data_IF_566422326456
#
_entry.id   IF_566422326456
#
_cell.length_a   1.000
_cell.length_b   1.000
_cell.length_c   1.000
_cell.angle_alpha   90.00
_cell.angle_beta   90.00
_cell.angle_gamma   90.00
#
_symmetry.space_group_name_H-M   'P 1'
#
loop_
_entity.id
_entity.type
_entity.pdbx_description
1 polymer ?
#
# COMPACT_ATOMS: atom_id res chain seq x y z
N UNK A 1 -17.79 -22.18 1.65
CA UNK A 1 -17.33 -22.68 3.29
C UNK A 1 -16.23 -22.62 3.24
N UNK A 2 -15.80 -22.00 4.54
CA UNK A 2 -14.32 -22.25 4.70
C UNK A 2 -13.75 -23.51 5.49
N UNK A 3 -12.66 -23.61 5.08
CA UNK A 3 -12.10 -24.72 5.77
C UNK A 3 -11.21 -24.18 7.32
N UNK A 4 -11.19 -24.82 8.33
CA UNK A 4 -9.94 -24.47 9.01
C UNK A 4 -8.77 -25.75 9.41
N UNK A 5 -7.59 -25.18 9.02
CA UNK A 5 -6.78 -26.08 9.29
C UNK A 5 -5.91 -25.70 10.39
N UNK A 6 -5.76 -27.04 11.33
CA UNK A 6 -5.12 -26.24 12.40
C UNK A 6 -4.28 -27.59 12.99
N UNK A 7 -3.30 -27.81 13.87
CA UNK A 7 -2.43 -28.27 15.16
C UNK A 7 -2.90 -28.37 16.14
N UNK A 8 -3.34 -29.29 16.62
CA UNK A 8 -3.57 -29.33 18.09
C UNK A 8 -2.42 -29.20 19.24
N UNK A 9 -2.37 -28.50 20.05
CA UNK A 9 -1.09 -28.51 20.49
C UNK A 9 -1.35 -28.84 21.95
N UNK A 10 -2.68 -28.99 22.08
CA UNK A 10 -2.89 -29.08 23.71
C UNK A 10 -4.60 -29.90 23.67
N UNK A 11 -4.91 -31.10 24.48
CA UNK A 11 -5.95 -31.49 24.47
C UNK A 11 -6.53 -32.55 22.97
N UNK A 12 -7.38 -32.18 23.11
CA UNK A 12 -8.39 -33.19 22.14
C UNK A 12 -9.46 -32.56 21.57
N UNK A 13 -9.74 -32.47 20.35
CA UNK A 13 -11.18 -32.23 19.55
C UNK A 13 -11.65 -33.84 18.95
N UNK A 14 -13.76 -34.17 19.67
CA UNK A 14 -13.99 -34.58 18.68
C UNK A 14 -15.00 -33.83 17.68
N UNK A 15 -15.87 -34.71 16.65
CA UNK A 15 -16.78 -34.26 15.77
C UNK A 15 -17.94 -34.21 16.53
N UNK A 16 -18.46 -33.07 16.21
CA UNK A 16 -19.51 -32.39 17.11
C UNK A 16 -18.98 -31.53 18.39
N UNK A 17 -18.01 -31.17 18.88
CA UNK A 17 -17.60 -30.57 20.08
C UNK A 17 -17.77 -28.96 19.27
N UNK A 18 -18.23 -28.31 20.28
CA UNK A 18 -18.46 -26.46 20.53
C UNK A 18 -17.40 -26.22 21.04
N UNK A 19 -16.81 -25.39 19.64
CA UNK A 19 -15.46 -24.53 19.97
C UNK A 19 -15.42 -23.08 19.77
N UNK A 20 -14.46 -22.40 20.35
CA UNK A 20 -14.29 -20.73 20.36
C UNK A 20 -13.14 -20.80 19.20
N UNK A 21 -13.53 -19.54 18.48
CA UNK A 21 -12.72 -19.24 17.20
C UNK A 21 -12.18 -17.66 17.81
N UNK A 22 -11.28 -17.47 18.00
CA UNK A 22 -10.31 -16.49 18.34
C UNK A 22 -9.41 -15.80 17.20
N UNK A 23 -9.90 -14.61 16.59
CA UNK A 23 -9.16 -14.07 15.76
C UNK A 23 -7.87 -13.06 15.88
N UNK A 24 -6.99 -13.39 15.33
CA UNK A 24 -6.25 -12.52 15.84
C UNK A 24 -6.59 -10.95 15.57
N UNK A 25 -6.55 -10.23 16.24
CA UNK A 25 -7.17 -8.70 16.54
C UNK A 25 -6.44 -7.66 15.96
N UNK A 26 -5.12 -7.81 16.21
CA UNK A 26 -4.23 -6.79 15.63
C UNK A 26 -3.88 -7.05 14.25
N UNK A 27 -3.77 -8.43 13.70
CA UNK A 27 -3.51 -8.90 11.90
C UNK A 27 -5.12 -8.59 11.55
N UNK A 28 -6.15 -8.50 11.92
CA UNK A 28 -7.56 -8.07 11.63
C UNK A 28 -7.69 -6.74 11.09
N UNK A 29 -7.09 -5.69 12.42
CA UNK A 29 -6.82 -4.31 12.00
C UNK A 29 -6.44 -3.97 11.67
N UNK A 30 -5.03 -4.36 10.99
CA UNK A 30 -3.69 -3.88 10.06
C UNK A 30 -4.23 -4.37 8.51
N UNK A 31 -4.77 -5.68 8.70
CA UNK A 31 -5.59 -6.46 7.21
C UNK A 31 -6.76 -5.15 7.24
N UNK A 32 -7.35 -4.77 7.65
CA UNK A 32 -8.51 -3.57 7.67
C UNK A 32 -8.16 -2.26 7.09
N UNK A 33 -6.96 -2.01 7.74
CA UNK A 33 -6.17 -0.28 7.66
C UNK A 33 -6.04 -0.93 5.64
N UNK A 34 -5.24 -2.14 5.58
CA UNK A 34 -4.88 -1.85 4.59
C UNK A 34 -5.61 -2.09 2.81
N UNK A 35 -6.85 -2.59 3.50
CA UNK A 35 -8.18 -3.19 2.31
C UNK A 35 -8.59 -1.91 2.32
N UNK A 36 -8.98 -1.10 3.05
CA UNK A 36 -9.56 0.35 3.74
C UNK A 36 -8.46 1.25 2.45
N UNK A 37 -7.26 1.03 2.62
CA UNK A 37 -6.42 2.07 2.05
C UNK A 37 -6.43 1.80 0.46
N UNK A 38 -6.73 0.08 -0.17
CA UNK A 38 -6.66 -0.07 -1.41
C UNK A 38 -7.63 0.63 -2.07
N UNK A 39 -9.00 0.85 -1.26
CA UNK A 39 -10.07 1.44 -2.37
C UNK A 39 -9.31 3.13 -2.58
N UNK A 40 -8.95 3.92 -1.47
CA UNK A 40 -8.29 4.88 -1.50
C UNK A 40 -8.04 5.41 -3.04
N UNK A 41 -6.75 3.97 -2.71
CA UNK A 41 -5.88 4.15 -3.67
C UNK A 41 -6.26 3.65 -5.29
N UNK A 42 -7.08 3.07 -5.22
CA UNK A 42 -7.93 3.20 -7.03
C UNK A 42 -8.42 3.77 -7.33
N UNK A 43 -9.48 4.65 -6.33
CA UNK A 43 -9.95 6.63 -6.67
C UNK A 43 -8.54 7.27 -7.24
N UNK A 44 -7.69 7.30 -6.18
CA UNK A 44 -6.36 7.80 -6.31
C UNK A 44 -6.10 8.26 -7.63
N UNK A 45 -5.39 6.81 -7.88
CA UNK A 45 -4.79 6.43 -9.63
C UNK A 45 -5.76 6.53 -10.29
N UNK A 46 -7.00 6.66 -10.46
CA UNK A 46 -8.09 7.26 -11.41
C UNK A 46 -8.19 8.71 -11.49
N UNK A 47 -8.35 8.86 -10.59
CA UNK A 47 -8.33 11.12 -10.92
C UNK A 47 -6.70 11.31 -11.27
N UNK A 48 -5.61 10.35 -10.92
CA UNK A 48 -4.35 11.05 -11.28
C UNK A 48 -3.93 10.50 -12.91
N UNK A 49 -4.13 9.40 -13.24
CA UNK A 49 -3.82 8.75 -13.94
C UNK A 49 -4.95 8.99 -15.37
N UNK A 50 -6.07 8.75 -14.62
CA UNK A 50 -7.50 8.85 -15.55
C UNK A 50 -8.19 7.56 -15.44
N UNK A 51 -9.28 7.37 -15.89
CA UNK A 51 -10.47 6.46 -16.08
C UNK A 51 -10.28 4.52 -16.76
N UNK A 52 -9.31 4.92 -16.97
CA UNK A 52 -9.02 3.44 -17.69
C UNK A 52 -7.91 2.79 -16.91
N UNK A 53 -7.58 2.82 -16.10
CA UNK A 53 -7.19 2.63 -14.72
C UNK A 53 -8.42 1.90 -13.93
N UNK A 54 -8.18 0.06 -14.06
CA UNK A 54 -8.62 -0.96 -13.30
C UNK A 54 -8.23 -1.83 -12.46
N UNK A 55 -8.53 -2.35 -11.70
CA UNK A 55 -7.76 -3.38 -11.00
C UNK A 55 -7.57 -4.34 -11.91
N UNK A 56 -6.52 -5.18 -11.87
CA UNK A 56 -6.07 -6.50 -12.71
C UNK A 56 -5.79 -7.13 -11.88
N UNK A 57 -5.53 -6.99 -10.28
CA UNK A 57 -5.25 -7.58 -9.44
C UNK A 57 -5.32 -7.08 -7.96
N UNK A 58 -5.21 -7.96 -6.81
CA UNK A 58 -4.80 -6.88 -5.47
C UNK A 58 -4.76 -8.36 -4.53
N UNK A 59 -3.54 -8.08 -3.36
CA UNK A 59 -3.45 -8.51 -2.62
C UNK A 59 -3.28 -7.85 -1.20
N UNK A 60 -4.33 -8.08 0.04
CA UNK A 60 -3.82 -7.25 1.15
C UNK A 60 -3.88 -8.32 2.73
N UNK A 61 -2.58 -7.92 2.81
CA UNK A 61 -1.98 -8.70 4.22
C UNK A 61 -1.97 -7.74 5.42
N UNK A 62 -1.74 -8.55 6.64
CA UNK A 62 -1.51 -7.32 7.66
C UNK A 62 -0.36 -6.96 7.55
N UNK A 63 1.05 -7.00 6.35
CA UNK A 63 1.96 -6.34 6.73
C UNK A 63 2.02 -5.25 5.65
N UNK A 64 1.29 -5.22 4.36
CA UNK A 64 1.31 -4.75 2.94
C UNK A 64 0.20 -4.95 2.29
N UNK A 65 -0.33 -3.79 1.36
CA UNK A 65 -1.10 -3.96 0.34
C UNK A 65 -0.17 -4.09 -0.98
N UNK A 66 -0.52 -5.13 -1.43
CA UNK A 66 -0.64 -4.78 -3.40
C UNK A 66 -1.66 -4.63 -4.50
N UNK A 67 -1.91 -3.88 -5.24
CA UNK A 67 -2.44 -3.25 -5.97
C UNK A 67 -1.89 -3.24 -7.48
N UNK A 68 -2.41 -4.23 -8.28
CA UNK A 68 -2.09 -4.31 -9.82
C UNK A 68 -3.34 -3.59 -10.67
N UNK A 69 -2.88 -2.93 -11.69
CA UNK A 69 -3.98 -2.08 -12.10
C UNK A 69 -3.40 -1.77 -13.63
N UNK A 70 -4.37 -1.33 -14.28
CA UNK A 70 -4.35 -1.14 -16.11
C UNK A 70 -3.39 -0.10 -16.26
N UNK A 71 -2.41 0.33 -16.62
CA UNK A 71 -1.72 1.25 -17.45
C UNK A 71 -0.25 1.43 -18.11
N UNK A 72 -0.45 1.64 -19.17
CA UNK A 72 0.91 1.20 -20.09
C UNK A 72 2.33 1.98 -19.76
N UNK A 73 2.38 2.88 -18.97
CA UNK A 73 3.65 3.44 -18.86
C UNK A 73 4.07 3.59 -16.83
N UNK A 74 5.53 3.15 -16.92
CA UNK A 74 5.73 3.66 -15.62
C UNK A 74 5.14 5.00 -14.91
N UNK A 75 4.66 5.05 -13.62
CA UNK A 75 4.24 6.18 -13.04
C UNK A 75 5.58 6.52 -12.88
N UNK A 76 5.34 8.81 -13.00
CA UNK A 76 6.26 9.60 -12.67
C UNK A 76 6.63 9.65 -11.33
N UNK A 77 7.68 9.99 -10.46
CA UNK A 77 7.51 10.20 -9.13
C UNK A 77 6.66 11.56 -8.58
N UNK A 78 6.20 12.35 -9.84
CA UNK A 78 5.36 13.68 -9.54
C UNK A 78 3.96 13.06 -9.37
N UNK A 79 3.60 11.36 -10.31
CA UNK A 79 2.37 11.27 -9.96
C UNK A 79 1.85 9.84 -8.89
N UNK A 80 3.23 9.86 -8.54
CA UNK A 80 3.41 8.97 -7.22
C UNK A 80 2.94 9.31 -5.80
N UNK A 81 4.03 10.72 -6.06
CA UNK A 81 3.78 11.64 -4.82
C UNK A 81 2.22 12.36 -5.01
N UNK A 82 1.48 12.62 -5.67
CA UNK A 82 0.07 13.12 -6.26
C UNK A 82 -0.50 12.06 -5.42
N UNK A 83 -0.65 10.51 -5.65
CA UNK A 83 -1.60 9.89 -5.44
C UNK A 83 -1.75 9.30 -4.22
N UNK A 84 -0.39 9.42 -3.49
CA UNK A 84 0.62 9.71 -1.96
C UNK A 84 -0.45 10.58 -1.65
N UNK A 85 -0.76 11.98 -1.65
CA UNK A 85 -1.12 13.13 -1.34
C UNK A 85 -2.38 12.62 -1.29
N UNK A 86 -3.12 12.31 -2.36
CA UNK A 86 -4.58 12.46 -2.41
C UNK A 86 -5.11 11.12 -1.11
N UNK A 87 -4.39 10.01 -1.09
CA UNK A 87 -4.80 8.87 -0.12
C UNK A 87 -4.77 9.76 1.31
N UNK A 88 -3.70 10.07 1.44
CA UNK A 88 -3.48 10.59 3.02
C UNK A 88 -4.23 11.58 2.95
N UNK A 89 -5.18 12.68 2.14
CA UNK A 89 -5.89 13.60 2.76
C UNK A 89 -6.97 13.07 2.63
N UNK A 90 -7.62 11.77 2.06
CA UNK A 90 -8.38 10.94 2.34
C UNK A 90 -8.60 10.14 3.76
N UNK A 91 -7.76 10.44 4.39
CA UNK A 91 -6.88 9.56 5.29
C UNK A 91 -7.39 10.73 6.98
N UNK A 92 -6.74 11.93 6.25
CA UNK A 92 -7.13 13.38 7.05
C UNK A 92 -8.50 13.36 7.52
N UNK A 93 -9.08 13.10 6.52
CA UNK A 93 -10.38 13.79 6.65
C UNK A 93 -11.34 13.11 7.52
N UNK A 94 -10.62 11.70 8.02
CA UNK A 94 -11.48 10.54 8.82
C UNK A 94 -12.92 11.35 8.43
N UNK A 95 -13.29 10.05 7.26
CA UNK A 95 -14.41 9.97 6.81
C UNK A 95 -14.71 8.72 7.18
N UNK A 96 -16.25 8.66 7.63
CA UNK A 96 -16.95 7.13 8.09
C UNK A 96 -17.29 6.42 7.01
N UNK A 97 -16.83 4.87 7.22
CA UNK A 97 -16.85 3.65 6.31
C UNK A 97 -18.36 3.43 6.33
N UNK A 98 -18.86 3.71 5.67
CA UNK A 98 -20.48 2.82 5.58
C UNK A 98 -20.14 1.67 4.97
N UNK A 99 -21.36 0.80 5.29
CA UNK A 99 -20.85 -0.81 4.57
C UNK A 99 -22.92 -0.94 4.86
N UNK A 100 -23.36 -1.40 3.08
CA UNK A 100 -24.59 -1.14 2.91
C UNK A 100 -24.93 -2.74 2.72
N UNK A 101 -26.00 -3.48 2.38
CA UNK A 101 -26.19 -4.37 2.06
C UNK A 101 -27.48 -4.07 1.38
N UNK A 102 -27.59 -4.65 -0.19
CA UNK A 102 -28.40 -3.67 -1.08
C UNK A 102 -28.89 -5.13 -2.05
N UNK A 103 -30.14 -5.04 -2.65
CA UNK A 103 -30.27 -5.84 -3.62
C UNK A 103 -29.72 -5.05 -4.93
N UNK A 104 -28.75 -6.01 -5.67
CA UNK A 104 -27.64 -5.29 -6.82
C UNK A 104 -28.28 -4.66 -7.85
N UNK A 105 -29.58 -4.42 -8.36
CA UNK A 105 -30.05 -3.29 -8.99
C UNK A 105 -30.25 -1.76 -8.45
N UNK A 106 -30.24 -1.95 -7.14
CA UNK A 106 -30.14 -0.42 -6.02
C UNK A 106 -29.05 -0.51 -5.92
N UNK A 107 -27.67 -1.52 -5.43
CA UNK A 107 -26.59 -1.07 -5.11
C UNK A 107 -25.81 -0.69 -6.73
N UNK A 108 -26.45 -0.74 -8.04
CA UNK A 108 -26.30 -0.13 -9.25
C UNK A 108 -26.06 1.12 -9.31
N UNK A 109 -27.62 1.71 -8.86
CA UNK A 109 -28.18 3.07 -9.05
C UNK A 109 -27.65 3.78 -8.01
N UNK A 110 -26.48 3.01 -7.30
CA UNK A 110 -25.71 4.24 -6.32
C UNK A 110 -24.45 5.07 -6.48
N UNK A 111 -24.10 3.98 -7.94
CA UNK A 111 -23.06 4.76 -8.96
C UNK A 111 -21.37 3.74 -8.11
N UNK A 112 -21.58 2.70 -7.44
CA UNK A 112 -20.74 1.80 -6.48
C UNK A 112 -20.06 1.20 -7.98
N UNK A 113 -18.94 1.21 -8.20
CA UNK A 113 -18.16 0.07 -8.54
C UNK A 113 -18.01 -1.05 -8.23
N UNK A 114 -18.12 -2.03 -9.66
CA UNK A 114 -18.26 -3.42 -9.29
C UNK A 114 -17.15 -3.75 -9.81
N UNK A 115 -16.19 -5.05 -8.94
CA UNK A 115 -15.15 -5.86 -9.86
C UNK A 115 -15.54 -6.18 -11.24
N UNK A 116 -14.70 -6.21 -12.09
CA UNK A 116 -14.90 -7.06 -13.32
C UNK A 116 -14.27 -8.58 -13.36
N UNK A 117 -15.18 -9.30 -13.74
CA UNK A 117 -15.22 -10.62 -13.33
C UNK A 117 -15.69 -11.26 -11.95
N UNK A 118 -16.67 -10.71 -11.05
CA UNK A 118 -17.06 -10.98 -10.56
C UNK A 118 -18.23 -12.05 -10.25
N UNK A 119 -18.95 -12.52 -9.95
CA UNK A 119 -20.02 -13.58 -9.80
C UNK A 119 -20.55 -12.98 -9.32
N UNK A 120 -21.90 -11.52 -8.88
CA UNK A 120 -22.65 -11.66 -7.93
C UNK A 120 -24.14 -12.03 -7.68
N UNK A 121 -24.12 -12.14 -6.45
CA UNK A 121 -25.91 -12.60 -6.43
C UNK A 121 -27.01 -11.62 -6.54
N UNK A 122 -28.39 -12.12 -5.76
CA UNK A 122 -29.02 -11.02 -5.50
C UNK A 122 -28.80 -9.54 -4.74
N UNK A 123 -27.98 -9.72 -3.80
CA UNK A 123 -27.71 -9.11 -3.02
C UNK A 123 -26.22 -8.46 -2.87
N UNK A 124 -25.88 -7.87 -3.05
CA UNK A 124 -24.24 -7.42 -2.94
C UNK A 124 -24.00 -6.31 -1.50
N UNK A 125 -22.75 -6.43 -1.04
CA UNK A 125 -22.26 -5.33 0.03
C UNK A 125 -21.68 -4.11 -0.68
N UNK A 126 -22.48 -2.81 -0.25
CA UNK A 126 -21.41 -1.88 -1.11
C UNK A 126 -20.94 -0.97 0.10
N UNK A 127 -19.63 -0.49 -0.07
CA UNK A 127 -18.49 -0.15 0.98
C UNK A 127 -18.73 1.28 0.26
N UNK A 128 -18.60 1.91 1.47
CA UNK A 128 -18.78 3.94 0.91
C UNK A 128 -17.99 4.65 2.13
N UNK A 129 -17.06 4.74 1.04
CA UNK A 129 -16.39 6.27 1.76
C UNK A 129 -16.26 7.59 1.49
N UNK A 130 -17.51 7.94 2.29
CA UNK A 130 -18.16 9.17 1.85
C UNK A 130 -18.48 8.93 0.05
N UNK A 131 -18.23 10.03 -0.76
CA UNK A 131 -18.44 10.35 -2.23
C UNK A 131 -17.16 9.72 -2.73
N UNK A 132 -16.07 9.91 -2.20
CA UNK A 132 -14.85 9.93 -2.56
C UNK A 132 -14.59 8.06 -3.28
N UNK A 133 -15.21 7.36 -1.96
CA UNK A 133 -15.12 5.75 -3.14
C UNK A 133 -16.52 5.03 -2.77
N UNK A 134 -16.78 4.48 -3.33
CA UNK A 134 -18.52 3.35 -3.48
C UNK A 134 -17.58 2.61 -4.20
N UNK A 135 -17.76 1.09 -3.74
CA UNK A 135 -17.24 -0.45 -4.44
C UNK A 135 -18.19 -1.11 -3.57
N UNK A 136 -18.06 -2.69 -4.29
CA UNK A 136 -18.64 -3.92 -4.37
C UNK A 136 -17.87 -4.26 -3.22
N UNK A 137 -17.93 -4.58 -2.04
CA UNK A 137 -16.51 -5.10 -1.56
C UNK A 137 -17.37 -6.08 -0.19
N UNK A 138 -16.97 -7.57 -0.03
CA UNK A 138 -17.16 -8.41 0.74
C UNK A 138 -15.84 -8.39 2.34
N UNK A 139 -15.11 -7.69 2.19
CA UNK A 139 -14.02 -7.53 2.79
C UNK A 139 -14.09 -7.05 4.36
N UNK A 140 -12.92 -6.85 4.68
CA UNK A 140 -12.67 -6.46 6.33
C UNK A 140 -12.26 -4.73 5.89
N UNK A 141 -13.20 -3.91 6.48
CA UNK A 141 -12.88 -2.82 6.54
C UNK A 141 -12.81 -1.97 8.19
N UNK A 142 -11.79 -0.70 7.88
CA UNK A 142 -12.08 0.01 9.37
C UNK A 142 -13.35 0.98 9.58
N UNK A 143 -13.87 1.13 10.60
CA UNK A 143 -15.24 2.04 10.32
C UNK A 143 -15.17 3.29 10.16
N UNK A 144 -13.71 3.98 10.18
CA UNK A 144 -13.30 5.37 9.80
C UNK A 144 -11.86 5.63 8.71
N UNK A 145 -11.57 6.30 7.70
CA UNK A 145 -10.47 6.30 7.19
C UNK A 145 -9.74 6.79 7.77
N UNK A 146 -9.52 7.47 9.53
CA UNK A 146 -8.49 7.94 10.07
C UNK A 146 -8.22 7.15 10.70
N UNK A 147 -8.73 5.72 11.04
CA UNK A 147 -7.77 4.29 11.87
C UNK A 147 -6.99 3.66 10.37
N UNK A 148 -6.72 4.18 9.18
CA UNK A 148 -5.81 4.00 8.60
C UNK A 148 -4.46 4.59 8.51
N UNK A 149 -4.27 5.54 9.61
CA UNK A 149 -3.74 6.59 10.11
C UNK A 149 -2.94 7.04 8.89
N UNK A 150 -1.49 6.78 8.36
CA UNK A 150 -0.95 7.10 7.14
C UNK A 150 -0.41 6.07 6.04
N UNK A 151 -0.37 6.56 4.87
CA UNK A 151 -0.17 5.59 3.58
C UNK A 151 1.09 5.68 3.33
N UNK A 152 1.77 5.15 2.38
CA UNK A 152 3.40 5.29 1.84
C UNK A 152 3.25 4.37 0.51
N UNK A 153 3.39 4.62 -0.54
CA UNK A 153 3.71 3.72 -1.37
C UNK A 153 5.74 3.20 -1.55
N UNK A 154 5.91 1.85 -1.62
CA UNK A 154 7.24 1.68 -1.53
C UNK A 154 7.78 1.22 -2.86
N UNK A 155 6.61 0.53 -3.60
CA UNK A 155 7.39 0.48 -4.92
C UNK A 155 6.30 0.25 -5.75
N UNK A 156 6.46 0.59 -6.97
CA UNK A 156 5.64 0.81 -8.54
C UNK A 156 6.63 -0.21 -9.16
N UNK A 157 5.82 -1.11 -10.59
CA UNK A 157 6.99 -1.76 -11.06
C UNK A 157 6.13 -2.34 -12.14
N UNK A 158 6.12 -2.59 -13.27
CA UNK A 158 5.72 -3.25 -14.34
C UNK A 158 5.34 -4.68 -14.20
N UNK A 159 4.61 -5.48 -13.89
CA UNK A 159 4.01 -6.91 -14.17
C UNK A 159 3.73 -7.80 -15.48
N UNK A 160 2.70 -7.21 -16.08
CA UNK A 160 2.39 -7.39 -17.50
C UNK A 160 2.95 -6.57 -18.62
N UNK A 161 2.25 -6.84 -19.69
CA UNK A 161 1.69 -5.73 -20.64
C UNK A 161 0.94 -5.05 -20.60
N UNK A 162 1.02 -3.84 -20.40
CA UNK A 162 -0.57 -2.62 -19.77
C UNK A 162 -0.36 -2.60 -18.22
N UNK A 163 -0.27 -3.60 -17.50
CA UNK A 163 -0.21 -3.72 -16.02
C UNK A 163 0.92 -3.39 -15.37
N UNK A 164 0.23 -2.30 -14.33
CA UNK A 164 1.73 -1.62 -13.35
C UNK A 164 0.88 -2.32 -11.91
N UNK A 165 2.42 -2.56 -10.91
CA UNK A 165 1.50 -3.03 -9.77
C UNK A 165 2.28 -1.87 -8.70
N UNK A 166 1.57 -1.44 -7.49
CA UNK A 166 1.97 -0.59 -6.79
C UNK A 166 1.98 -1.68 -5.43
N UNK A 167 2.75 -1.36 -4.31
CA UNK A 167 3.04 -2.14 -3.21
C UNK A 167 2.86 -0.56 -2.18
N UNK A 168 1.96 -0.93 -1.48
CA UNK A 168 1.98 0.16 0.09
C UNK A 168 1.69 -0.69 1.52
N UNK A 169 2.05 0.58 2.25
CA UNK A 169 2.19 0.51 3.95
C UNK A 169 1.31 1.25 4.66
N UNK A 170 0.90 1.14 5.66
CA UNK A 170 -0.41 1.03 6.10
C UNK A 170 0.27 1.61 7.70
N UNK A 171 -0.40 2.51 8.58
CA UNK A 171 0.03 3.25 9.42
C UNK A 171 1.50 2.41 10.26
N UNK A 172 1.23 1.41 11.43
CA UNK A 172 3.15 1.50 11.43
C UNK A 172 3.99 0.55 10.65
N UNK A 173 3.08 -0.02 9.22
CA UNK A 173 3.78 -0.83 8.61
C UNK A 173 4.69 0.69 8.01
N UNK A 174 3.79 1.78 7.43
CA UNK A 174 4.64 3.05 6.98
C UNK A 174 5.43 3.95 7.63
N UNK A 175 5.21 3.95 9.15
CA UNK A 175 5.96 4.24 9.96
C UNK A 175 6.96 3.51 10.63
N UNK A 176 7.33 2.49 10.16
CA UNK A 176 8.23 1.72 10.47
C UNK A 176 9.70 1.59 9.28
N UNK A 177 8.76 1.78 7.57
CA UNK A 177 9.23 2.21 7.02
C UNK A 177 10.36 3.66 6.78
N UNK A 178 9.76 4.62 7.64
CA UNK A 178 10.18 5.56 7.62
C UNK A 178 11.47 5.69 8.64
N UNK A 179 11.55 4.86 9.73
CA UNK A 179 12.59 4.79 10.79
C UNK A 179 13.49 3.58 10.32
N UNK A 180 12.97 2.98 9.03
CA UNK A 180 14.45 2.07 8.45
C UNK A 180 15.06 3.55 7.46
N UNK A 181 14.44 4.12 5.95
CA UNK A 181 15.42 5.21 6.10
C UNK A 181 15.81 5.96 6.59
N UNK A 182 15.54 6.64 7.79
CA UNK A 182 16.23 7.36 8.95
C UNK A 182 17.43 7.13 9.52
N UNK A 183 17.28 5.38 10.01
CA UNK A 183 18.85 5.08 10.28
C UNK A 183 19.56 4.55 8.90
N UNK A 184 18.80 3.96 7.81
CA UNK A 184 20.25 4.22 6.55
C UNK A 184 20.88 5.39 6.42
N UNK A 185 20.04 6.47 6.65
CA UNK A 185 20.23 7.77 6.27
C UNK A 185 21.19 8.26 7.16
N UNK A 186 21.00 8.22 8.69
CA UNK A 186 22.24 8.14 9.38
C UNK A 186 23.48 7.65 9.26
N UNK A 187 23.14 6.30 8.81
CA UNK A 187 24.31 5.57 8.78
C UNK A 187 25.52 5.77 7.49
N UNK A 188 24.73 6.31 6.81
CA UNK A 188 25.41 7.00 5.49
C UNK A 188 26.33 8.10 5.94
N UNK A 189 25.47 9.36 6.88
CA UNK A 189 26.01 10.38 7.34
C UNK A 189 27.72 9.52 8.64
N UNK A 190 27.54 9.00 9.00
CA UNK A 190 28.52 8.49 10.19
C UNK A 190 29.62 7.60 8.76
N UNK A 191 29.33 7.33 7.87
CA UNK A 191 30.23 6.65 7.12
C UNK A 191 30.94 7.47 6.29
N UNK A 192 30.32 8.57 5.57
CA UNK A 192 30.84 10.06 5.46
C UNK A 192 31.88 10.89 6.05
N UNK A 193 31.63 10.40 7.21
CA UNK A 193 32.29 11.56 8.74
C UNK A 193 31.48 12.61 8.62
N UNK A 194 29.96 12.95 8.15
CA UNK A 194 29.33 14.04 8.09
C UNK A 194 27.96 13.95 8.77
N UNK A 195 27.81 15.07 8.92
CA UNK A 195 26.57 15.45 9.45
C UNK A 195 25.06 15.20 8.40
N UNK A 196 23.91 15.23 8.85
CA UNK A 196 22.65 15.34 7.79
C UNK A 196 22.86 16.35 6.98
N UNK A 197 23.67 17.57 7.05
CA UNK A 197 22.94 19.04 7.18
C UNK A 197 24.00 18.55 5.60
N UNK A 198 25.66 18.11 5.73
CA UNK A 198 26.62 18.39 4.70
C UNK A 198 27.00 16.90 4.58
N UNK A 199 26.00 16.11 4.25
CA UNK A 199 26.58 14.60 4.23
C UNK A 199 26.83 14.47 2.29
N UNK A 200 25.85 15.05 1.79
CA UNK A 200 26.17 15.78 0.30
C UNK A 200 27.24 15.99 -0.77
N UNK A 201 27.43 17.11 0.42
CA UNK A 201 29.11 17.90 -0.33
C UNK A 201 30.24 17.24 0.34
N UNK A 202 29.84 16.18 1.22
CA UNK A 202 31.33 15.31 1.65
C UNK A 202 31.66 14.54 0.79
N UNK A 203 30.21 13.79 0.12
CA UNK A 203 30.37 13.09 -0.73
C UNK A 203 30.91 13.62 -1.81
N UNK A 204 30.34 14.48 -2.18
CA UNK A 204 30.68 15.33 -3.15
C UNK A 204 32.36 15.55 -3.43
N UNK A 205 32.63 16.13 -2.52
CA UNK A 205 34.24 16.15 -2.36
C UNK A 205 34.91 15.47 -1.92
N UNK A 206 34.70 14.18 -1.32
CA UNK A 206 35.27 13.15 -1.71
C UNK A 206 35.72 12.54 -2.87
N UNK A 207 34.58 12.48 -3.93
CA UNK A 207 34.47 12.07 -5.25
C UNK A 207 35.21 12.73 -5.56
N UNK A 208 35.12 14.16 -5.83
CA UNK A 208 36.49 14.91 -6.10
C UNK A 208 37.64 15.17 -6.32
N UNK A 209 38.33 14.29 -4.83
CA UNK A 209 39.17 13.73 -4.40
C UNK A 209 39.75 12.87 -5.06
N UNK A 210 39.15 11.37 -4.86
CA UNK A 210 39.09 9.99 -5.41
C UNK A 210 39.84 10.43 -6.85
N UNK A 211 39.25 11.48 -7.69
CA UNK A 211 39.54 11.64 -9.31
C UNK A 211 40.57 12.14 -9.55
N UNK A 212 40.80 13.20 -9.07
CA UNK A 212 42.17 14.13 -8.91
C UNK A 212 43.08 13.01 -8.53
N UNK A 213 43.61 12.81 -7.35
CA UNK A 213 44.51 11.23 -7.04
C UNK A 213 44.80 9.91 -8.05
N UNK A 214 43.52 9.57 -8.62
CA UNK A 214 43.52 8.99 -9.78
C UNK A 214 44.66 9.42 -10.60
N UNK A 215 44.28 10.61 -11.39
CA UNK A 215 45.02 11.85 -12.32
C UNK A 215 46.01 11.58 -11.46
N UNK A 216 46.44 11.75 -10.64
CA UNK A 216 48.08 12.19 -10.58
C UNK A 216 48.57 10.73 -10.19
N UNK A 217 48.38 9.89 -10.02
CA UNK A 217 48.74 8.69 -10.22
C UNK A 217 49.13 7.92 -11.18
N UNK A 218 48.29 7.88 -12.63
CA UNK A 218 48.33 8.00 -13.99
C UNK A 218 49.64 8.82 -14.31
N UNK A 219 49.34 10.51 -13.66
CA UNK A 219 50.82 10.96 -14.56
C UNK A 219 52.14 10.04 -13.76
N UNK A 220 52.16 9.87 -12.39
CA UNK A 220 53.24 9.42 -12.16
C UNK A 220 53.82 8.09 -12.69
N UNK A 221 53.03 7.00 -13.03
CA UNK A 221 53.07 6.04 -13.59
C UNK A 221 53.44 6.23 -15.20
N UNK A 222 53.14 7.27 -15.50
CA UNK A 222 53.74 7.06 -17.29
C UNK A 222 54.95 8.19 -17.34
N UNK A 223 55.66 8.60 -16.28
CA UNK A 223 56.63 9.24 -16.27
C UNK A 223 58.24 8.17 -15.92
#
# INVERSE_FOLDING_TARGET
RVGHVGKVTAGSFNVGDKVTLTVDEKKRIDTAKNHSATHLLQEALRIVLGNHVEQAGSLVTPDRLRFDFTHFQPMTEEEIEKVEAIVNEQIAKSIDVETKVLAIEDAKKTGAKALFNEKYGDTVRVVCMGDFSKEFCGGTHVSNTGLINSFKIVSESGVAAGVRRIEALTGNGAFAYYKDIEKKYNDICKAAKATPANVEEKIAHMQAEIKSLNSEIESLKNK
#
